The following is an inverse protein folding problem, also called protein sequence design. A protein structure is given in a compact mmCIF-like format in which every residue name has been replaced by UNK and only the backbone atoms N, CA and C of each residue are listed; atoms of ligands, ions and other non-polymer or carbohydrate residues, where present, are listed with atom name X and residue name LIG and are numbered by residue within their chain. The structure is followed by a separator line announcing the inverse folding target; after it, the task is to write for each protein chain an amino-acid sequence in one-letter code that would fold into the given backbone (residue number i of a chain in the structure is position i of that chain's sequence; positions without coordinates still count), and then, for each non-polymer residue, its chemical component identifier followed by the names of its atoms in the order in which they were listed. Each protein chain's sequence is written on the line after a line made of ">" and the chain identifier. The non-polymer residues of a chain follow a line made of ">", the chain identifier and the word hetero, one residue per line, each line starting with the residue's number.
data_IF_014713595446
#
_entry.id   IF_014713595446
#
_cell.length_a   1.000
_cell.length_b   1.000
_cell.length_c   1.000
_cell.angle_alpha   90.00
_cell.angle_beta   90.00
_cell.angle_gamma   90.00
#
_symmetry.space_group_name_H-M   'P 1'
#
loop_
_entity.id
_entity.type
_entity.pdbx_description
1 polymer ?
#
# COMPACT_ATOMS: atom_id res chain seq x y z
N UNK A 1 -46.62 -24.81 -36.66
CA UNK A 1 -45.13 -25.56 -36.36
C UNK A 1 -44.34 -23.89 -36.62
N UNK A 2 -44.01 -23.83 -35.33
CA UNK A 2 -43.04 -23.32 -34.96
C UNK A 2 -42.37 -22.13 -35.53
N UNK A 3 -42.16 -20.91 -35.00
CA UNK A 3 -42.39 -20.32 -33.22
C UNK A 3 -42.59 -18.84 -33.69
N UNK A 4 -43.23 -18.26 -33.10
CA UNK A 4 -43.11 -16.71 -32.43
C UNK A 4 -42.10 -16.36 -31.25
N UNK A 5 -41.91 -15.13 -30.92
CA UNK A 5 -41.26 -14.40 -29.89
C UNK A 5 -39.43 -14.44 -30.25
N UNK A 6 -38.87 -13.39 -30.89
CA UNK A 6 -38.19 -12.48 -31.30
C UNK A 6 -38.15 -11.51 -29.82
N UNK A 7 -38.09 -11.95 -28.17
CA UNK A 7 -37.70 -10.92 -27.47
C UNK A 7 -36.29 -11.22 -26.85
N UNK A 8 -36.10 -10.01 -27.75
CA UNK A 8 -34.78 -9.06 -27.13
C UNK A 8 -34.59 -9.04 -25.25
N UNK A 9 -33.63 -9.93 -25.08
CA UNK A 9 -33.64 -9.85 -23.72
C UNK A 9 -31.52 -9.29 -23.70
N UNK A 10 -31.98 -8.02 -23.84
CA UNK A 10 -30.15 -7.30 -23.49
C UNK A 10 -30.53 -7.39 -21.79
N UNK A 11 -29.12 -8.48 -21.26
CA UNK A 11 -29.18 -8.33 -20.34
C UNK A 11 -28.40 -7.16 -19.47
N UNK A 12 -28.82 -6.27 -19.19
CA UNK A 12 -28.29 -5.18 -18.65
C UNK A 12 -27.36 -5.53 -17.01
N UNK A 13 -26.47 -5.96 -17.59
CA UNK A 13 -25.12 -6.20 -16.24
C UNK A 13 -24.98 -4.78 -15.62
N UNK A 14 -25.56 -4.50 -14.80
CA UNK A 14 -25.66 -3.62 -13.65
C UNK A 14 -24.38 -3.78 -13.10
N UNK A 15 -22.89 -2.85 -13.42
CA UNK A 15 -21.91 -3.10 -12.81
C UNK A 15 -22.45 -2.20 -11.39
N UNK A 16 -22.77 -3.20 -10.46
CA UNK A 16 -22.44 -2.35 -9.00
C UNK A 16 -20.78 -1.82 -8.43
N UNK A 17 -20.92 -0.62 -8.93
CA UNK A 17 -19.54 -0.51 -8.22
C UNK A 17 -19.45 -0.61 -6.73
N UNK A 18 -18.94 -1.44 -6.10
CA UNK A 18 -18.85 -1.92 -4.77
C UNK A 18 -18.05 -0.55 -3.83
N UNK A 19 -18.47 -0.20 -2.90
CA UNK A 19 -18.60 1.29 -2.87
C UNK A 19 -16.52 0.65 -2.19
N UNK A 20 -15.46 0.96 -2.27
CA UNK A 20 -14.45 0.98 -1.55
C UNK A 20 -14.19 1.10 -0.33
N UNK A 21 -14.29 -0.18 0.65
CA UNK A 21 -13.91 -0.05 1.95
C UNK A 21 -13.04 0.98 2.34
N UNK A 22 -13.49 2.65 2.77
CA UNK A 22 -12.40 3.27 3.25
C UNK A 22 -12.27 3.63 4.89
N UNK A 23 -11.23 2.73 4.91
CA UNK A 23 -11.03 3.26 6.40
C UNK A 23 -11.26 4.89 6.81
N UNK A 24 -11.81 4.86 8.77
CA UNK A 24 -11.62 5.53 9.42
C UNK A 24 -11.11 5.83 10.45
N UNK A 25 -11.43 7.42 10.44
CA UNK A 25 -10.59 7.42 11.97
C UNK A 25 -10.87 6.61 13.40
N UNK A 26 -10.17 5.42 14.20
CA UNK A 26 -10.60 4.73 15.12
C UNK A 26 -10.73 3.18 14.14
N UNK A 27 -10.99 2.77 13.35
CA UNK A 27 -11.18 1.90 12.78
C UNK A 27 -9.46 0.74 12.96
N UNK A 28 -10.12 -0.61 13.47
CA UNK A 28 -8.71 -1.26 13.60
C UNK A 28 -7.96 -1.85 12.31
N UNK A 29 -7.03 -1.63 11.79
CA UNK A 29 -6.32 -2.32 11.09
C UNK A 29 -5.81 -3.31 11.15
N UNK A 30 -6.45 -4.18 10.38
CA UNK A 30 -5.55 -5.58 9.98
C UNK A 30 -4.50 -6.12 10.01
N UNK A 31 -4.09 -7.36 10.76
CA UNK A 31 -2.57 -7.34 10.46
C UNK A 31 -2.14 -7.97 9.47
N UNK A 32 -0.74 -7.92 8.89
CA UNK A 32 -0.32 -8.36 8.02
C UNK A 32 0.91 -8.67 7.90
N UNK A 33 2.13 -9.52 7.07
CA UNK A 33 3.72 -9.37 7.66
C UNK A 33 3.76 -8.82 6.05
N UNK A 34 4.52 -8.32 5.99
CA UNK A 34 5.40 -8.59 4.61
C UNK A 34 7.15 -8.73 4.35
N UNK A 35 7.81 -8.80 3.61
CA UNK A 35 9.15 -9.05 3.81
C UNK A 35 10.08 -7.32 2.98
N UNK A 36 10.51 -6.84 3.72
CA UNK A 36 11.38 -6.01 3.12
C UNK A 36 12.63 -6.04 1.72
N UNK A 37 12.94 -4.93 1.36
CA UNK A 37 13.72 -5.01 -0.03
C UNK A 37 15.01 -5.48 0.91
N UNK A 38 15.59 -5.48 2.26
CA UNK A 38 16.66 -6.48 2.85
C UNK A 38 16.75 -7.93 3.58
N UNK A 39 14.93 -8.73 3.04
CA UNK A 39 15.08 -9.83 3.65
C UNK A 39 14.50 -9.94 5.28
N UNK A 40 14.12 -8.97 5.82
CA UNK A 40 13.68 -8.56 7.24
C UNK A 40 12.10 -9.10 7.04
N UNK A 41 11.69 -9.36 7.93
CA UNK A 41 9.88 -9.87 7.56
C UNK A 41 9.80 -8.79 8.66
N UNK A 42 8.23 -8.19 8.81
CA UNK A 42 7.82 -6.87 9.53
C UNK A 42 6.63 -7.53 9.24
N UNK A 43 5.82 -7.55 10.70
CA UNK A 43 4.53 -7.86 10.79
C UNK A 43 3.83 -6.94 11.34
N UNK A 44 3.13 -6.05 11.19
CA UNK A 44 2.45 -4.90 11.88
C UNK A 44 1.90 -4.49 13.71
N UNK A 45 1.60 -5.82 13.66
CA UNK A 45 1.42 -6.22 15.39
C UNK A 45 2.46 -6.89 16.21
N UNK A 46 3.73 -6.49 16.12
CA UNK A 46 4.83 -6.55 16.32
C UNK A 46 4.73 -5.09 16.94
N UNK A 47 4.63 -3.94 16.37
CA UNK A 47 4.70 -2.89 16.55
C UNK A 47 3.77 -1.90 17.53
N UNK A 48 2.79 -2.90 18.08
CA UNK A 48 1.57 -2.53 18.96
C UNK A 48 2.03 -1.45 20.27
N UNK A 49 3.25 -1.42 20.43
CA UNK A 49 3.75 -0.40 21.57
C UNK A 49 3.92 0.72 21.14
N UNK A 50 4.31 1.00 19.79
CA UNK A 50 4.80 2.35 19.23
C UNK A 50 3.57 3.02 19.18
N UNK A 51 3.72 4.49 19.73
CA UNK A 51 3.02 5.18 20.00
C UNK A 51 1.66 5.20 18.67
N UNK A 52 2.69 5.43 17.01
CA UNK A 52 2.05 5.35 15.66
C UNK A 52 3.16 4.48 15.02
N UNK A 53 2.08 4.19 13.83
CA UNK A 53 2.81 3.26 12.72
C UNK A 53 2.74 4.48 11.39
N UNK A 54 3.19 5.12 10.71
CA UNK A 54 2.90 5.82 9.33
C UNK A 54 3.30 4.68 7.97
N UNK A 55 2.22 4.33 7.66
CA UNK A 55 2.90 3.71 6.45
C UNK A 55 2.56 4.72 5.59
N UNK A 56 3.56 4.95 4.24
CA UNK A 56 3.64 5.41 3.10
C UNK A 56 3.36 4.00 1.70
N UNK A 57 2.58 3.97 1.17
CA UNK A 57 2.36 3.17 -0.28
C UNK A 57 2.94 4.14 -1.25
N UNK A 58 3.80 3.36 -1.79
CA UNK A 58 4.57 3.97 -3.07
C UNK A 58 4.83 2.80 -4.14
N UNK A 59 4.98 3.06 -4.98
CA UNK A 59 5.72 2.53 -6.42
C UNK A 59 7.00 2.86 -7.28
N UNK A 60 7.80 2.28 -7.53
CA UNK A 60 9.13 2.49 -8.26
C UNK A 60 8.84 3.22 -8.96
N UNK A 61 7.62 3.15 -10.09
CA UNK A 61 7.17 3.79 -11.44
C UNK A 61 6.32 5.13 -10.99
N UNK A 62 6.17 5.21 -10.07
CA UNK A 62 5.70 6.79 -9.53
C UNK A 62 6.30 7.82 -9.17
N UNK A 63 6.18 8.68 -10.47
CA UNK A 63 6.99 10.03 -10.56
C UNK A 63 7.01 11.30 -9.23
N UNK A 64 5.80 10.98 -8.41
CA UNK A 64 5.48 11.52 -7.33
C UNK A 64 6.33 10.89 -5.73
N UNK A 65 6.53 9.67 -6.28
CA UNK A 65 7.16 8.86 -4.87
C UNK A 65 8.08 9.70 -4.58
N UNK A 66 9.13 10.27 -5.34
CA UNK A 66 11.10 11.14 -4.18
C UNK A 66 9.71 11.55 -3.93
N UNK A 67 9.31 12.75 -4.04
CA UNK A 67 9.16 13.84 -2.90
C UNK A 67 8.25 13.19 -1.69
N UNK A 68 7.10 12.81 -1.81
CA UNK A 68 6.47 11.89 -0.88
C UNK A 68 7.56 11.41 0.44
N UNK A 69 8.34 10.26 -0.19
CA UNK A 69 9.67 10.23 0.14
C UNK A 69 10.34 10.85 1.38
N UNK A 70 10.96 12.00 0.35
CA UNK A 70 11.13 12.95 1.27
C UNK A 70 10.84 13.83 2.28
N UNK A 71 9.53 14.05 2.31
CA UNK A 71 8.87 14.34 3.07
C UNK A 71 8.88 13.62 4.19
N UNK A 72 8.17 12.26 4.15
CA UNK A 72 8.09 11.28 5.00
C UNK A 72 9.56 11.23 6.21
N UNK A 73 10.50 11.17 5.33
CA UNK A 73 11.78 11.19 5.98
C UNK A 73 12.14 12.32 7.23
N UNK A 74 11.71 13.64 6.57
CA UNK A 74 11.76 14.65 7.25
C UNK A 74 10.24 14.65 8.74
N UNK A 75 9.36 14.09 8.89
CA UNK A 75 8.74 13.42 9.59
C UNK A 75 9.17 12.49 10.97
N UNK A 76 9.61 11.50 9.62
CA UNK A 76 10.82 10.40 10.77
C UNK A 76 11.52 10.99 11.51
N UNK A 77 12.33 11.94 10.57
CA UNK A 77 13.28 12.22 11.52
C UNK A 77 13.33 12.83 12.59
N UNK A 78 11.87 13.68 12.76
CA UNK A 78 10.73 14.18 14.10
C UNK A 78 10.82 13.36 15.07
N UNK A 79 9.81 12.70 14.64
CA UNK A 79 8.87 11.67 15.38
C UNK A 79 9.78 10.19 16.13
N UNK A 80 10.77 9.59 15.02
CA UNK A 80 10.92 8.11 15.45
C UNK A 80 11.84 8.31 16.62
N UNK A 81 12.20 9.23 17.70
CA UNK A 81 12.89 9.05 18.37
C UNK A 81 11.86 9.19 19.72
N UNK A 82 10.50 9.49 19.67
CA UNK A 82 9.66 9.63 20.10
C UNK A 82 8.51 8.58 20.15
N UNK A 83 8.92 7.31 19.57
CA UNK A 83 7.80 5.97 19.48
C UNK A 83 7.02 5.75 18.26
N UNK A 84 7.91 7.16 17.09
CA UNK A 84 6.64 6.72 16.09
C UNK A 84 7.84 6.00 15.11
N UNK A 85 7.10 4.78 14.28
CA UNK A 85 7.57 3.18 13.17
C UNK A 85 7.16 4.03 12.08
N UNK A 86 8.05 3.90 10.96
CA UNK A 86 7.59 4.38 9.53
C UNK A 86 8.26 3.53 8.73
N UNK A 87 7.23 2.95 7.61
CA UNK A 87 7.76 2.06 6.67
C UNK A 87 7.06 2.58 5.29
N UNK A 88 7.38 2.32 4.75
CA UNK A 88 6.85 2.13 2.75
C UNK A 88 6.47 0.63 2.10
N UNK A 89 5.09 1.29 1.94
CA UNK A 89 4.59 -0.39 1.22
C UNK A 89 4.30 -0.29 -0.06
N UNK A 90 4.87 -1.48 -1.07
CA UNK A 90 4.78 -1.67 -2.51
C UNK A 90 3.81 -2.45 -2.48
N UNK A 91 2.70 -1.79 -3.20
CA UNK A 91 1.72 -2.94 -3.64
C UNK A 91 1.60 -2.85 -5.06
N UNK A 92 2.99 -2.67 -5.85
CA UNK A 92 2.99 -2.34 -7.10
C UNK A 92 2.85 -3.87 -7.85
N UNK A 93 2.29 -4.76 -8.96
CA UNK A 93 2.20 -5.96 -9.71
C UNK A 93 3.45 -5.65 -10.33
N UNK A 94 4.46 -6.68 -9.78
CA UNK A 94 5.54 -6.49 -11.07
C UNK A 94 7.20 -6.53 -10.40
N UNK A 95 6.53 -5.44 -9.80
CA UNK A 95 8.01 -4.50 -9.04
C UNK A 95 9.08 -5.68 -7.81
N UNK A 96 9.42 -6.68 -8.28
CA UNK A 96 10.23 -7.35 -7.10
C UNK A 96 10.96 -7.08 -6.79
N UNK A 97 11.05 -7.76 -5.32
CA UNK A 97 12.37 -6.95 -4.35
C UNK A 97 13.05 -6.46 -4.66
N UNK A 98 14.27 -7.57 -5.67
CA UNK A 98 15.21 -6.95 -5.92
C UNK A 98 15.25 -5.80 -6.74
N UNK A 99 14.38 -5.39 -7.47
CA UNK A 99 13.63 -4.28 -8.89
C UNK A 99 13.71 -2.94 -6.96
N UNK A 100 12.78 -3.28 -6.07
CA UNK A 100 12.82 -2.39 -4.92
C UNK A 100 13.82 -2.22 -4.47
N UNK A 101 14.99 -3.24 -3.84
CA UNK A 101 16.22 -2.85 -3.52
C UNK A 101 17.26 -1.95 -4.57
N UNK A 102 17.27 -2.15 -5.69
CA UNK A 102 17.99 -1.76 -6.59
C UNK A 102 17.18 -0.01 -6.36
N UNK A 103 15.88 0.48 -6.34
CA UNK A 103 15.37 1.66 -6.49
C UNK A 103 16.04 2.25 -5.17
N UNK A 104 15.88 1.81 -4.13
CA UNK A 104 16.19 2.03 -2.60
C UNK A 104 17.77 2.70 -2.60
N UNK A 105 18.54 2.07 -3.39
CA UNK A 105 19.67 2.04 -3.44
C UNK A 105 20.22 3.47 -4.11
N UNK A 106 19.21 3.34 -5.81
CA UNK A 106 19.24 4.44 -6.50
C UNK A 106 18.81 5.77 -6.13
N UNK A 107 17.65 5.89 -4.83
CA UNK A 107 17.00 7.03 -4.46
C UNK A 107 17.36 7.43 -3.07
N UNK A 108 18.57 6.34 -2.48
CA UNK A 108 18.77 6.98 -1.54
C UNK A 108 17.86 6.59 0.07
N UNK A 109 17.06 5.94 -0.10
CA UNK A 109 15.94 4.87 0.67
C UNK A 109 16.21 4.02 1.41
N UNK A 110 16.32 4.77 2.84
CA UNK A 110 16.82 3.87 4.07
C UNK A 110 15.76 3.06 4.99
N UNK A 111 14.66 3.98 4.39
CA UNK A 111 13.18 3.37 4.78
C UNK A 111 12.81 1.78 4.70
N UNK A 112 12.79 0.60 5.73
CA UNK A 112 12.16 -0.28 5.18
C UNK A 112 10.71 -0.64 3.97
#
# INVERSE_FOLDING_TARGET
>A
MHSLIRSLVCFAAVITAAPALALKPGDRVDNFRLMDHKGASHQLHYFSDMKAVVLLTQSNSCSAGADSIAQLKQVRDQYQTQGVQFFLVNSTLGESRDAIAKAAITHGIDLP
#
